data_IF_720310828169
#
_entry.id   IF_720310828169
#
_cell.length_a   1.000
_cell.length_b   1.000
_cell.length_c   1.000
_cell.angle_alpha   90.00
_cell.angle_beta   90.00
_cell.angle_gamma   90.00
#
_symmetry.space_group_name_H-M   'P 1'
#
loop_
_entity.id
_entity.type
_entity.pdbx_description
1 polymer ?
#
# COMPACT_ATOMS: atom_id res chain seq x y z
N UNK A 1 -34.63 21.14 -24.44
CA UNK A 1 -33.03 20.99 -24.02
C UNK A 1 -32.48 21.53 -24.69
N UNK A 2 -32.06 22.90 -23.84
CA UNK A 2 -31.50 23.75 -24.17
C UNK A 2 -29.73 23.70 -23.59
N UNK A 3 -29.26 23.35 -24.40
CA UNK A 3 -27.40 23.81 -24.10
C UNK A 3 -26.99 25.09 -23.62
N UNK A 4 -26.57 24.67 -22.08
CA UNK A 4 -26.35 25.47 -21.02
C UNK A 4 -24.80 25.37 -21.02
N UNK A 5 -23.86 25.12 -21.77
CA UNK A 5 -22.89 24.64 -22.04
C UNK A 5 -22.19 25.92 -22.74
N UNK A 6 -22.51 26.79 -23.58
CA UNK A 6 -21.73 27.63 -24.23
C UNK A 6 -22.11 28.91 -23.63
N UNK A 7 -22.70 29.40 -22.47
CA UNK A 7 -22.17 30.81 -21.59
C UNK A 7 -21.53 30.65 -21.05
N UNK A 8 -20.55 29.63 -20.69
CA UNK A 8 -18.86 29.34 -19.59
C UNK A 8 -18.22 29.44 -20.22
N UNK A 9 -17.85 28.54 -21.91
CA UNK A 9 -16.88 29.82 -22.70
C UNK A 9 -16.51 31.03 -22.98
N UNK A 10 -17.18 31.96 -22.49
CA UNK A 10 -16.96 33.69 -22.94
C UNK A 10 -16.22 34.13 -21.74
N UNK A 11 -16.51 33.53 -20.62
CA UNK A 11 -15.70 34.71 -19.39
C UNK A 11 -14.32 34.15 -19.15
N UNK A 12 -14.09 32.62 -19.75
CA UNK A 12 -12.71 32.05 -19.45
C UNK A 12 -11.72 33.05 -20.09
N UNK A 13 -11.71 33.65 -21.17
CA UNK A 13 -10.41 34.30 -22.19
C UNK A 13 -10.12 35.81 -22.10
N UNK A 14 -10.97 35.98 -20.62
CA UNK A 14 -10.22 37.74 -20.15
C UNK A 14 -9.21 37.74 -18.81
N UNK A 15 -8.79 36.94 -17.97
CA UNK A 15 -8.09 36.64 -17.14
C UNK A 15 -6.81 35.93 -16.77
N UNK A 16 -6.39 35.41 -18.48
CA UNK A 16 -5.07 34.62 -18.22
C UNK A 16 -4.31 35.25 -19.52
N UNK A 17 -3.27 36.29 -18.76
CA UNK A 17 -1.82 36.59 -18.97
C UNK A 17 -1.09 35.06 -19.93
N UNK A 18 -0.72 35.11 -20.80
CA UNK A 18 0.05 34.36 -21.71
C UNK A 18 1.51 33.94 -20.74
N UNK A 19 1.55 32.41 -20.41
CA UNK A 19 2.46 32.02 -19.79
C UNK A 19 2.16 30.14 -19.83
N UNK A 20 1.69 29.95 -20.90
CA UNK A 20 1.28 28.45 -21.20
C UNK A 20 2.62 27.54 -21.04
N UNK A 21 3.19 27.42 -19.75
CA UNK A 21 4.25 26.05 -19.55
C UNK A 21 2.90 25.20 -19.72
N UNK A 22 3.62 23.86 -20.00
CA UNK A 22 2.78 22.79 -19.69
C UNK A 22 2.77 22.49 -18.08
N UNK A 23 1.33 21.79 -17.79
CA UNK A 23 0.76 21.96 -17.39
C UNK A 23 2.00 20.88 -15.77
N UNK A 24 2.89 21.71 -14.82
CA UNK A 24 3.83 20.72 -13.74
C UNK A 24 2.85 19.16 -13.03
N UNK A 25 3.27 18.76 -13.42
CA UNK A 25 2.87 17.23 -12.64
C UNK A 25 3.41 17.17 -11.49
N UNK A 26 2.13 17.37 -10.64
CA UNK A 26 2.17 17.48 -9.00
C UNK A 26 2.92 16.02 -8.30
N UNK A 27 4.19 16.08 -8.59
CA UNK A 27 4.92 14.81 -7.79
C UNK A 27 4.10 14.44 -6.13
N UNK A 28 3.87 15.47 -5.74
CA UNK A 28 3.73 15.55 -4.21
C UNK A 28 2.47 15.13 -4.04
N UNK A 29 1.65 14.69 -5.01
CA UNK A 29 0.31 13.87 -4.81
C UNK A 29 0.60 12.71 -4.80
N UNK A 30 1.30 12.20 -5.20
CA UNK A 30 1.97 10.13 -5.52
C UNK A 30 1.74 9.84 -3.92
N UNK A 31 0.67 8.98 -3.68
CA UNK A 31 0.58 8.23 -2.37
C UNK A 31 0.79 6.39 -2.67
N UNK A 32 1.81 5.88 -1.54
CA UNK A 32 1.51 4.26 -1.78
C UNK A 32 0.35 3.93 -0.54
N UNK A 33 -0.93 3.75 -1.10
CA UNK A 33 -1.67 3.56 -0.08
C UNK A 33 -2.46 1.75 0.63
N UNK A 34 -2.00 1.39 1.28
CA UNK A 34 -3.07 -0.17 1.89
C UNK A 34 -3.66 -0.38 1.49
N UNK A 35 -4.53 -0.98 1.07
CA UNK A 35 -5.67 -1.40 0.90
C UNK A 35 -6.79 -2.81 1.95
N UNK A 36 -7.70 -2.56 1.76
CA UNK A 36 -8.29 -3.28 2.90
C UNK A 36 -8.15 -4.88 3.48
N UNK A 37 -7.27 -5.56 2.57
CA UNK A 37 -7.13 -6.61 2.33
C UNK A 37 -5.37 -6.72 2.68
N UNK A 38 -4.89 -5.53 2.88
CA UNK A 38 -3.22 -5.84 3.44
C UNK A 38 -2.43 -5.42 2.34
N UNK A 39 -2.96 -4.91 0.81
CA UNK A 39 -1.94 -5.71 -0.39
C UNK A 39 -1.94 -3.92 -0.74
N UNK A 40 -0.37 -3.31 -0.75
CA UNK A 40 -0.06 -2.36 -1.27
C UNK A 40 -0.37 -1.95 -2.81
N UNK A 41 -0.77 -0.86 -2.88
CA UNK A 41 -1.37 -0.28 -4.41
C UNK A 41 -0.70 1.21 -4.99
N UNK A 42 -0.52 2.23 -5.74
CA UNK A 42 0.34 2.83 -6.05
C UNK A 42 -0.81 3.86 -6.50
N UNK A 43 -1.27 5.56 -5.42
CA UNK A 43 -2.07 5.85 -6.41
C UNK A 43 -0.96 7.31 -6.86
N UNK A 44 -1.50 7.47 -7.92
CA UNK A 44 -0.93 9.02 -8.50
C UNK A 44 -1.59 9.95 -9.34
N UNK A 45 -1.43 11.37 -9.64
CA UNK A 45 -2.31 11.65 -10.89
C UNK A 45 -2.16 11.28 -12.65
N UNK A 46 -2.84 11.22 -13.21
CA UNK A 46 -3.08 10.88 -14.25
C UNK A 46 -1.99 11.35 -15.33
N UNK A 47 -1.05 10.69 -16.25
CA UNK A 47 -0.90 10.99 -17.21
C UNK A 47 -1.21 10.88 -18.71
N UNK A 48 -0.87 11.54 -19.75
CA UNK A 48 -1.11 11.70 -20.97
C UNK A 48 -0.81 10.21 -21.66
N UNK A 49 -0.13 9.84 -21.13
CA UNK A 49 0.99 8.14 -21.34
C UNK A 49 -0.16 6.96 -21.15
N UNK A 50 -1.30 7.34 -20.14
CA UNK A 50 -2.06 6.14 -19.32
C UNK A 50 -3.28 5.70 -20.29
N UNK A 51 -3.46 6.52 -21.46
CA UNK A 51 -4.80 6.63 -22.35
C UNK A 51 -5.15 5.11 -22.54
N UNK A 52 -4.09 4.64 -22.98
CA UNK A 52 -3.93 2.74 -23.36
C UNK A 52 -4.53 2.14 -21.93
N UNK A 53 -4.07 1.86 -20.71
CA UNK A 53 -4.33 1.36 -19.52
C UNK A 53 -6.02 2.18 -19.05
N UNK A 54 -5.99 2.97 -19.40
CA UNK A 54 -7.47 3.45 -19.37
C UNK A 54 -8.56 3.09 -19.91
N UNK A 55 -8.58 2.62 -21.17
CA UNK A 55 -9.24 2.12 -22.26
C UNK A 55 -9.31 0.97 -21.72
N UNK A 56 -7.86 0.16 -21.31
CA UNK A 56 -7.98 -1.69 -20.92
C UNK A 56 -9.00 -1.14 -19.41
N UNK A 57 -8.70 -0.88 -18.70
CA UNK A 57 -9.35 -0.45 -17.72
C UNK A 57 -11.04 -0.45 -17.45
N UNK A 58 -11.67 0.69 -18.66
CA UNK A 58 -12.73 0.88 -18.93
C UNK A 58 -13.61 -0.05 -19.66
N UNK A 59 -12.86 -0.85 -20.48
CA UNK A 59 -13.21 -1.77 -21.54
C UNK A 59 -13.77 -3.39 -20.42
N UNK A 60 -12.36 -3.76 -19.19
CA UNK A 60 -12.53 -4.97 -18.28
C UNK A 60 -14.12 -4.46 -17.18
N UNK A 61 -14.52 -3.31 -17.08
CA UNK A 61 -15.84 -2.84 -16.39
C UNK A 61 -16.85 -3.70 -16.64
N UNK A 62 -17.68 -3.83 -16.26
CA UNK A 62 -18.85 -4.94 -16.24
C UNK A 62 -19.93 -3.81 -17.07
N UNK A 63 -20.85 -4.09 -17.99
CA UNK A 63 -21.77 -2.96 -18.23
C UNK A 63 -22.73 -2.44 -17.20
N UNK A 64 -23.08 -3.09 -16.84
CA UNK A 64 -23.44 -2.29 -15.30
C UNK A 64 -22.43 -1.52 -14.43
N UNK A 65 -21.62 -1.57 -14.41
CA UNK A 65 -20.15 -0.31 -13.65
C UNK A 65 -20.15 0.70 -14.50
N UNK A 66 -19.92 0.32 -15.95
CA UNK A 66 -20.24 1.58 -16.64
C UNK A 66 -21.53 2.48 -16.95
N UNK A 67 -22.62 1.64 -16.91
CA UNK A 67 -23.64 2.64 -17.17
C UNK A 67 -24.04 3.71 -15.38
N UNK A 68 -23.29 2.89 -14.58
CA UNK A 68 -23.66 3.58 -12.96
C UNK A 68 -22.62 4.76 -13.13
N UNK A 69 -21.78 4.51 -13.53
CA UNK A 69 -20.58 5.62 -13.87
C UNK A 69 -21.30 7.04 -14.96
N UNK A 70 -21.60 6.50 -16.31
CA UNK A 70 -21.71 7.15 -16.96
C UNK A 70 -23.13 7.90 -17.86
N UNK A 71 -24.11 6.77 -16.72
CA UNK A 71 -25.64 7.31 -17.39
C UNK A 71 -25.95 6.74 -18.81
N UNK A 72 -24.96 6.23 -19.28
CA UNK A 72 -25.32 5.51 -20.37
C UNK A 72 -24.33 4.01 -21.00
N UNK A 73 -25.00 3.67 -21.89
CA UNK A 73 -23.87 2.48 -22.56
C UNK A 73 -23.16 3.37 -23.12
N UNK A 74 -21.70 2.97 -22.41
CA UNK A 74 -20.51 3.41 -23.27
C UNK A 74 -19.55 2.12 -23.23
N UNK A 75 -19.40 1.11 -24.48
CA UNK A 75 -18.63 -0.14 -24.28
C UNK A 75 -17.70 0.04 -24.61
N UNK A 76 -17.11 1.50 -25.36
CA UNK A 76 -15.64 1.71 -25.21
C UNK A 76 -15.00 3.85 -25.00
N UNK A 77 -14.48 3.98 -24.81
CA UNK A 77 -13.87 5.37 -24.56
C UNK A 77 -13.47 5.82 -26.07
N UNK A 78 -14.34 6.68 -26.36
CA UNK A 78 -13.58 7.49 -27.67
C UNK A 78 -12.60 8.13 -27.56
N UNK A 79 -11.59 8.81 -28.45
CA UNK A 79 -10.43 9.16 -28.43
C UNK A 79 -10.62 10.59 -28.06
N UNK A 80 -11.38 11.00 -28.51
CA UNK A 80 -11.55 12.71 -27.85
C UNK A 80 -12.12 12.18 -26.16
N UNK A 81 -12.72 11.15 -25.51
CA UNK A 81 -13.03 11.10 -23.93
C UNK A 81 -11.40 10.62 -23.37
N UNK A 82 -10.63 10.08 -23.79
CA UNK A 82 -9.35 9.02 -24.18
C UNK A 82 -8.72 10.29 -23.89
N UNK A 83 -8.54 11.47 -24.56
CA UNK A 83 -7.62 12.76 -24.52
C UNK A 83 -8.23 13.78 -23.06
N UNK A 84 -9.58 14.06 -23.17
CA UNK A 84 -10.07 14.49 -21.90
C UNK A 84 -10.04 14.09 -20.88
N UNK A 85 -9.77 12.65 -20.72
CA UNK A 85 -9.40 12.29 -19.33
C UNK A 85 -8.16 12.43 -18.54
N UNK A 86 -7.55 11.74 -19.66
CA UNK A 86 -5.82 11.78 -19.85
C UNK A 86 -4.75 13.29 -19.00
N UNK A 87 -5.68 13.95 -20.53
CA UNK A 87 -5.17 15.34 -20.74
C UNK A 87 -5.60 16.24 -19.57
N UNK A 88 -5.62 16.52 -18.03
CA UNK A 88 -5.66 17.29 -17.26
C UNK A 88 -4.59 18.25 -16.79
N UNK A 89 -5.16 19.75 -16.52
CA UNK A 89 -4.39 20.68 -15.95
C UNK A 89 -4.15 20.70 -14.43
N UNK A 90 -4.39 19.87 -13.97
CA UNK A 90 -4.39 19.58 -12.39
C UNK A 90 -4.43 20.75 -11.48
N UNK A 91 -5.37 21.64 -11.86
CA UNK A 91 -5.75 23.20 -11.32
C UNK A 91 -7.05 23.01 -11.09
N UNK A 92 -8.10 23.27 -12.43
CA UNK A 92 -9.42 23.08 -12.98
C UNK A 92 -10.04 21.25 -12.92
N UNK A 93 -9.00 20.66 -13.17
CA UNK A 93 -9.48 19.15 -13.67
C UNK A 93 -8.37 18.30 -12.82
N UNK A 94 -8.45 17.83 -12.01
CA UNK A 94 -7.67 16.39 -11.66
C UNK A 94 -8.06 15.14 -11.61
N UNK A 95 -7.27 14.32 -11.46
CA UNK A 95 -7.60 13.06 -11.82
C UNK A 95 -6.27 11.70 -11.20
N UNK A 96 -6.92 11.35 -10.38
CA UNK A 96 -5.49 10.11 -9.58
C UNK A 96 -6.16 9.21 -10.32
N UNK A 97 -5.08 8.05 -10.78
CA UNK A 97 -5.90 6.50 -11.30
C UNK A 97 -4.41 6.04 -9.31
N UNK A 98 -5.23 4.65 -9.65
CA UNK A 98 -4.82 3.56 -8.61
C UNK A 98 -4.35 2.68 -9.22
N UNK A 99 -3.02 1.79 -9.45
CA UNK A 99 -2.13 0.93 -9.81
C UNK A 99 -2.11 0.04 -9.27
N UNK A 100 -2.09 -1.33 -9.40
CA UNK A 100 -2.07 -2.22 -8.95
C UNK A 100 -0.49 -3.28 -9.93
N UNK A 101 0.35 -3.08 -9.81
CA UNK A 101 1.47 -3.35 -10.86
C UNK A 101 1.05 -2.15 -11.79
N UNK A 102 1.09 -2.67 -13.38
CA UNK A 102 0.53 -1.57 -14.49
C UNK A 102 -0.92 -1.60 -14.83
N UNK A 103 -1.36 -1.78 -13.56
CA UNK A 103 -2.70 -2.00 -14.12
C UNK A 103 -3.38 -1.08 -13.28
N UNK A 104 -4.04 -0.02 -13.93
CA UNK A 104 -5.19 0.78 -13.27
C UNK A 104 -6.28 -0.43 -12.89
N UNK A 105 -6.45 -0.31 -11.28
CA UNK A 105 -7.66 -0.63 -10.51
C UNK A 105 -8.15 0.46 -10.47
N UNK A 106 -8.54 1.28 -9.96
CA UNK A 106 -9.17 2.71 -9.74
C UNK A 106 -9.35 3.64 -10.73
N UNK A 107 -9.83 4.86 -10.97
CA UNK A 107 -10.16 6.15 -11.09
C UNK A 107 -10.83 7.51 -10.00
N UNK A 108 -10.25 8.13 -9.85
CA UNK A 108 -11.07 8.99 -9.57
C UNK A 108 -10.50 10.36 -10.14
N UNK A 109 -11.69 11.82 -10.23
CA UNK A 109 -11.47 12.63 -10.74
C UNK A 109 -12.36 14.20 -9.91
N UNK A 110 -11.82 14.96 -10.05
CA UNK A 110 -12.78 15.98 -10.20
C UNK A 110 -12.87 17.27 -11.07
N UNK A 111 -14.06 17.93 -11.95
CA UNK A 111 -13.84 18.97 -12.58
C UNK A 111 -14.84 20.02 -11.58
N UNK A 112 -13.63 21.40 -11.67
CA UNK A 112 -14.41 22.51 -10.99
C UNK A 112 -15.70 23.02 -12.02
N UNK A 113 -16.44 23.11 -11.00
CA UNK A 113 -17.96 23.63 -11.41
C UNK A 113 -18.02 25.31 -11.24
N UNK A 114 -17.45 25.87 -10.01
CA UNK A 114 -17.55 27.38 -9.58
C UNK A 114 -16.02 27.31 -8.79
N UNK A 115 -15.91 28.63 -8.56
CA UNK A 115 -13.89 28.82 -7.77
C UNK A 115 -14.17 28.48 -6.74
N UNK A 116 -15.04 27.66 -5.75
CA UNK A 116 -15.40 27.22 -4.54
C UNK A 116 -15.63 25.36 -4.81
N UNK A 117 -16.43 25.25 -5.42
CA UNK A 117 -16.77 23.80 -5.76
C UNK A 117 -16.39 22.93 -7.15
N UNK A 118 -16.48 21.63 -6.97
CA UNK A 118 -16.43 20.96 -7.57
C UNK A 118 -17.31 19.93 -7.89
N UNK A 119 -17.41 19.48 -9.18
CA UNK A 119 -17.89 17.62 -9.22
C UNK A 119 -17.02 16.49 -9.32
N UNK A 120 -17.22 15.69 -8.17
CA UNK A 120 -16.52 14.69 -8.03
C UNK A 120 -17.11 13.36 -8.79
N UNK A 121 -15.89 12.28 -9.05
CA UNK A 121 -16.45 10.97 -9.47
C UNK A 121 -15.49 9.89 -9.39
N UNK A 122 -15.75 8.43 -9.70
CA UNK A 122 -15.16 7.86 -8.84
C UNK A 122 -15.37 6.66 -10.10
N UNK A 123 -14.73 5.72 -10.64
CA UNK A 123 -14.63 3.99 -11.22
C UNK A 123 -13.70 3.30 -10.28
N UNK A 124 -13.74 2.13 -9.84
CA UNK A 124 -13.62 1.15 -9.25
C UNK A 124 -13.71 -0.12 -10.17
N UNK A 125 -12.23 -1.09 -10.65
CA UNK A 125 -12.45 -2.43 -10.94
C UNK A 125 -13.99 -2.99 -10.52
N UNK A 126 -14.44 -3.97 -11.28
CA UNK A 126 -15.37 -4.93 -10.53
C UNK A 126 -14.76 -6.16 -9.59
N UNK A 127 -13.49 -6.20 -9.49
CA UNK A 127 -12.72 -7.29 -8.79
C UNK A 127 -12.11 -6.94 -7.85
N UNK A 128 -12.44 -5.59 -7.54
CA UNK A 128 -11.79 -4.20 -6.10
C UNK A 128 -12.87 -3.54 -5.39
N UNK A 129 -13.81 -3.71 -6.52
CA UNK A 129 -15.18 -3.12 -5.05
C UNK A 129 -15.30 -3.75 -3.91
N UNK A 130 -15.30 -3.04 -2.63
CA UNK A 130 -15.71 -2.90 -1.41
C UNK A 130 -14.02 -3.05 -0.58
N UNK A 131 -13.43 -2.60 -1.55
CA UNK A 131 -11.86 -2.43 -0.94
C UNK A 131 -11.23 -1.11 -0.11
N UNK A 132 -12.49 -0.07 -0.95
CA UNK A 132 -12.15 0.97 0.53
C UNK A 132 -11.18 2.21 -0.93
N UNK A 133 -10.97 1.22 -1.90
CA UNK A 133 -10.56 2.68 -2.99
C UNK A 133 -10.76 3.65 -3.15
N UNK A 134 -12.43 3.92 -3.68
CA UNK A 134 -13.05 5.17 -3.42
C UNK A 134 -13.35 6.04 -2.27
N UNK A 135 -13.06 5.37 -1.45
CA UNK A 135 -13.24 5.83 -0.01
C UNK A 135 -11.41 6.76 -0.01
N UNK A 136 -10.59 6.41 -0.42
CA UNK A 136 -9.11 6.47 -0.33
C UNK A 136 -8.75 7.62 -1.47
N UNK A 137 -9.77 7.37 -2.82
CA UNK A 137 -9.28 8.24 -3.95
C UNK A 137 -10.63 9.99 -3.46
N UNK A 138 -11.08 9.56 -3.02
CA UNK A 138 -12.02 10.62 -2.39
C UNK A 138 -11.18 11.35 -1.44
N UNK A 139 -10.70 10.72 -0.17
CA UNK A 139 -9.28 11.76 0.61
C UNK A 139 -8.39 12.47 0.08
N UNK A 140 -7.84 11.87 -0.97
CA UNK A 140 -6.84 12.49 -1.89
C UNK A 140 -7.39 13.75 -2.75
N UNK A 141 -8.49 13.45 -3.51
CA UNK A 141 -9.23 14.05 -4.38
C UNK A 141 -9.59 15.84 -3.53
N UNK A 142 -10.15 15.61 -2.29
CA UNK A 142 -9.96 16.31 -1.22
C UNK A 142 -9.39 17.18 -1.00
N UNK A 143 -8.12 16.49 -0.59
CA UNK A 143 -6.71 17.07 -0.34
C UNK A 143 -6.03 17.81 -1.46
N UNK A 144 -6.09 17.32 -2.36
CA UNK A 144 -5.70 18.43 -3.82
C UNK A 144 -6.52 19.07 -4.11
N UNK A 145 -7.89 19.27 -4.01
CA UNK A 145 -9.21 20.19 -4.27
C UNK A 145 -8.78 21.41 -3.09
N UNK A 146 -8.50 21.23 -2.25
CA UNK A 146 -8.33 22.27 -1.11
C UNK A 146 -6.93 22.97 -1.49
N UNK A 147 -5.87 22.34 -1.64
CA UNK A 147 -4.78 22.82 -1.99
C UNK A 147 -5.23 23.93 -3.62
N UNK A 148 -6.23 23.89 -4.25
CA UNK A 148 -6.77 24.50 -5.53
C UNK A 148 -7.55 25.54 -4.63
N UNK A 149 -8.28 25.29 -3.66
CA UNK A 149 -8.99 26.39 -2.87
C UNK A 149 -10.59 26.29 -3.50
N UNK A 150 -10.76 24.34 -3.56
CA UNK A 150 -12.04 24.02 -3.73
C UNK A 150 -12.28 23.67 -2.52
N UNK A 151 -13.69 24.28 -1.82
CA UNK A 151 -14.23 23.55 -0.33
C UNK A 151 -15.24 23.30 -0.68
N UNK A 152 -15.53 22.82 -1.35
CA UNK A 152 -17.22 21.98 -1.40
C UNK A 152 -16.95 20.64 -2.79
N UNK A 153 -17.38 19.41 -3.01
CA UNK A 153 -17.70 18.60 -3.54
C UNK A 153 -19.12 18.29 -3.90
N UNK A 154 -19.52 17.87 -5.36
CA UNK A 154 -20.52 17.57 -5.47
C UNK A 154 -20.61 16.60 -6.39
N UNK A 155 -21.60 15.35 -6.40
CA UNK A 155 -21.25 14.66 -7.55
C UNK A 155 -23.11 13.94 -7.54
N UNK A 156 -23.19 13.65 -9.04
CA UNK A 156 -24.68 12.84 -9.48
C UNK A 156 -24.89 11.00 -9.16
N UNK A 157 -25.53 10.46 -8.61
CA UNK A 157 -25.48 9.63 -8.33
C UNK A 157 -26.45 8.52 -8.49
N UNK A 158 -26.76 7.78 -9.78
CA UNK A 158 -28.22 6.63 -9.37
C UNK A 158 -28.68 5.99 -8.39
N UNK A 159 -30.14 5.80 -7.96
CA UNK A 159 -29.88 5.76 -7.04
C UNK A 159 -30.14 4.42 -6.80
N UNK A 160 -29.95 3.58 -7.65
CA UNK A 160 -29.69 2.13 -7.55
C UNK A 160 -28.00 2.27 -7.16
N UNK A 161 -27.19 3.34 -7.24
CA UNK A 161 -25.88 2.60 -7.06
C UNK A 161 -25.87 3.20 -5.33
N UNK A 162 -26.38 2.01 -4.62
CA UNK A 162 -26.34 2.58 -3.19
C UNK A 162 -24.50 2.32 -2.50
N UNK A 163 -23.83 1.77 -3.18
CA UNK A 163 -22.37 1.52 -3.11
C UNK A 163 -21.91 3.10 -2.76
N UNK A 164 -21.78 3.34 -3.86
CA UNK A 164 -21.31 4.77 -3.89
C UNK A 164 -22.05 5.87 -2.97
N UNK A 165 -23.25 5.92 -2.89
CA UNK A 165 -24.03 6.88 -2.01
C UNK A 165 -23.46 6.75 -0.66
N UNK A 166 -22.90 5.27 -0.16
CA UNK A 166 -22.37 4.99 0.99
C UNK A 166 -21.19 5.22 0.98
N UNK A 167 -19.96 5.49 0.11
CA UNK A 167 -19.03 6.01 0.13
C UNK A 167 -19.18 7.22 0.62
N UNK A 168 -19.65 8.05 0.23
CA UNK A 168 -19.90 9.57 0.58
C UNK A 168 -20.50 9.38 1.83
N UNK A 169 -21.40 9.22 2.34
CA UNK A 169 -21.53 8.71 3.82
C UNK A 169 -21.11 8.56 5.00
N UNK A 170 -20.36 7.80 4.52
CA UNK A 170 -19.30 6.83 5.58
C UNK A 170 -17.95 7.52 5.72
N UNK A 171 -17.49 8.66 5.25
CA UNK A 171 -16.12 9.46 5.00
C UNK A 171 -16.28 10.36 5.96
N UNK A 172 -17.30 10.65 6.83
CA UNK A 172 -17.42 11.84 8.03
C UNK A 172 -17.36 13.13 7.51
N UNK A 173 -17.71 13.82 6.68
CA UNK A 173 -18.02 14.89 5.87
C UNK A 173 -19.72 14.55 6.44
N UNK A 174 -20.23 16.16 6.40
CA UNK A 174 -21.47 16.41 6.37
C UNK A 174 -21.95 16.15 5.18
N UNK A 175 -23.06 15.42 4.77
CA UNK A 175 -23.53 14.82 3.39
C UNK A 175 -24.44 15.17 3.27
N UNK A 176 -25.43 16.32 2.31
CA UNK A 176 -26.42 16.58 1.83
C UNK A 176 -26.65 15.95 0.65
N UNK A 177 -27.66 15.10 0.61
CA UNK A 177 -28.48 14.64 -0.19
C UNK A 177 -29.97 15.35 -1.16
N UNK A 178 -30.28 15.15 -2.26
CA UNK A 178 -31.24 15.72 -2.56
C UNK A 178 -31.46 14.49 -3.98
N UNK A 179 -32.67 14.29 -3.99
CA UNK A 179 -33.22 13.51 -5.76
C UNK A 179 -33.42 14.57 -6.38
N UNK A 180 -33.35 14.55 -7.74
CA UNK A 180 -33.51 15.31 -8.17
C UNK A 180 -33.38 14.68 -10.19
N UNK A 181 -34.34 14.84 -10.76
CA UNK A 181 -34.66 14.35 -12.04
C UNK A 181 -34.14 12.97 -12.21
N UNK A 182 -34.41 12.20 -11.16
CA UNK A 182 -34.30 10.55 -11.00
C UNK A 182 -32.72 10.27 -10.73
N UNK A 183 -31.87 11.22 -10.44
CA UNK A 183 -30.16 11.06 -10.41
C UNK A 183 -30.52 11.68 -8.38
N UNK A 184 -30.25 11.08 -7.54
CA UNK A 184 -29.20 11.66 -5.82
C UNK A 184 -28.12 12.45 -6.38
N UNK A 185 -28.49 13.90 -5.62
CA UNK A 185 -27.52 15.02 -5.85
C UNK A 185 -26.76 14.40 -4.41
N UNK A 186 -25.47 14.52 -4.54
CA UNK A 186 -24.81 14.70 -3.04
C UNK A 186 -24.14 15.68 -3.06
N UNK A 187 -23.99 16.74 -1.72
CA UNK A 187 -23.16 17.83 -1.64
C UNK A 187 -22.56 17.66 -0.31
N UNK A 188 -21.34 18.42 -0.55
CA UNK A 188 -20.48 17.99 1.25
C UNK A 188 -19.60 19.05 1.25
N UNK A 189 -19.04 19.66 2.64
CA UNK A 189 -17.77 20.55 2.43
C UNK A 189 -16.79 19.40 2.80
N UNK A 190 -15.49 19.74 2.10
CA UNK A 190 -14.33 19.05 1.50
C UNK A 190 -13.35 19.04 3.02
N UNK A 191 -13.84 20.36 3.73
CA UNK A 191 -12.55 20.76 4.92
C UNK A 191 -12.98 19.30 6.01
N UNK A 192 -11.12 19.23 6.52
CA UNK A 192 -11.02 18.03 7.44
C UNK A 192 -12.19 18.73 8.50
N UNK A 193 -12.76 17.85 9.03
CA UNK A 193 -13.68 17.60 10.24
C UNK A 193 -13.25 16.96 11.02
N UNK A 194 -13.10 16.51 12.41
CA UNK A 194 -12.52 15.47 13.87
C UNK A 194 -12.76 14.15 12.99
N UNK A 195 -14.61 14.17 12.61
CA UNK A 195 -14.96 12.64 12.26
C UNK A 195 -14.34 12.67 11.65
N UNK A 196 -14.37 12.99 9.88
CA UNK A 196 -13.55 12.53 8.75
C UNK A 196 -11.88 12.17 9.36
N UNK A 197 -11.40 12.94 9.66
CA UNK A 197 -10.31 13.01 10.58
C UNK A 197 -9.81 11.19 10.89
N UNK A 198 -10.67 10.80 12.37
CA UNK A 198 -10.84 9.96 12.72
C UNK A 198 -11.05 8.80 11.50
N UNK A 199 -11.93 8.36 10.68
CA UNK A 199 -12.50 7.59 9.79
C UNK A 199 -11.41 7.49 9.00
N UNK A 200 -10.74 8.10 8.25
CA UNK A 200 -9.17 8.39 7.46
C UNK A 200 -8.52 7.11 8.60
N UNK A 201 -8.33 7.59 9.64
CA UNK A 201 -7.12 7.28 10.51
C UNK A 201 -7.71 5.86 10.94
N UNK A 202 -8.61 5.30 11.56
CA UNK A 202 -9.01 4.06 11.51
C UNK A 202 -9.33 3.13 9.83
N UNK A 203 -9.46 3.42 9.25
CA UNK A 203 -9.43 3.18 7.83
C UNK A 203 -7.98 2.62 7.83
N UNK A 204 -6.86 3.51 7.87
CA UNK A 204 -5.48 3.28 8.01
C UNK A 204 -4.97 2.32 8.39
N UNK A 205 -5.58 2.36 9.66
CA UNK A 205 -5.25 1.55 10.65
C UNK A 205 -5.28 0.52 10.78
N UNK A 206 -6.47 0.09 10.23
CA UNK A 206 -7.16 -1.27 9.46
C UNK A 206 -6.52 -1.93 8.76
N UNK A 207 -5.73 -1.31 7.51
CA UNK A 207 -5.39 -2.18 6.38
C UNK A 207 -3.47 -2.43 6.89
N UNK A 208 -3.32 -1.53 7.21
CA UNK A 208 -1.80 -1.21 7.92
C UNK A 208 -1.73 -2.87 9.01
N UNK A 209 -2.12 -2.89 10.24
CA UNK A 209 -2.80 -3.89 10.84
C UNK A 209 -2.47 -5.38 9.99
N UNK A 210 -3.75 -5.23 9.19
CA UNK A 210 -3.70 -6.52 8.50
C UNK A 210 -2.59 -6.51 7.65
N UNK A 211 -1.84 -5.76 6.98
CA UNK A 211 -0.77 -6.00 6.12
C UNK A 211 0.17 -6.60 6.63
N UNK A 212 0.56 -6.06 8.38
CA UNK A 212 1.61 -6.65 9.33
C UNK A 212 1.27 -8.05 9.40
N UNK A 213 -0.31 -8.61 9.72
CA UNK A 213 -0.69 -9.74 9.99
C UNK A 213 -0.10 -10.68 9.29
N UNK A 214 -0.47 -10.51 7.87
CA UNK A 214 -0.14 -11.31 6.97
C UNK A 214 1.87 -11.61 6.56
N UNK A 215 2.53 -10.67 7.10
CA UNK A 215 3.54 -10.54 7.37
C UNK A 215 4.37 -11.31 8.13
N UNK A 216 3.47 -11.64 9.57
CA UNK A 216 4.18 -11.81 10.81
C UNK A 216 3.04 -13.53 10.93
N UNK A 217 2.33 -13.65 9.89
CA UNK A 217 1.34 -15.10 9.98
C UNK A 217 1.37 -15.84 8.42
N UNK A 218 2.70 -15.74 8.00
CA UNK A 218 2.59 -16.57 6.82
C UNK A 218 2.11 -18.28 6.82
N UNK A 219 1.23 -19.02 5.92
CA UNK A 219 1.20 -20.23 5.48
C UNK A 219 2.41 -20.97 5.04
N UNK A 220 2.72 -20.00 4.24
CA UNK A 220 3.76 -20.27 3.45
C UNK A 220 5.26 -19.26 3.53
N UNK A 221 6.32 -20.49 3.15
CA UNK A 221 7.69 -19.03 3.53
C UNK A 221 8.65 -19.34 1.85
N UNK A 222 9.13 -18.43 1.09
CA UNK A 222 10.35 -18.39 0.62
C UNK A 222 11.08 -18.44 1.01
N UNK A 223 13.16 -18.87 0.97
CA UNK A 223 14.05 -18.31 1.19
C UNK A 223 14.80 -18.36 0.10
N UNK A 224 15.47 -17.37 -0.33
CA UNK A 224 15.94 -17.33 -1.30
C UNK A 224 17.35 -16.92 -1.30
N UNK A 225 18.46 -17.15 -1.98
CA UNK A 225 19.99 -17.45 -1.70
C UNK A 225 20.36 -18.44 -0.54
N UNK A 226 19.30 -19.68 -0.14
CA UNK A 226 19.74 -20.42 0.14
C UNK A 226 21.20 -21.02 0.09
N UNK A 227 22.16 -21.83 1.07
CA UNK A 227 23.21 -22.26 0.57
C UNK A 227 23.64 -23.67 1.00
N UNK A 228 24.38 -24.72 0.24
CA UNK A 228 25.09 -25.81 1.55
C UNK A 228 25.86 -25.11 2.68
N UNK A 229 26.18 -23.79 2.27
CA UNK A 229 26.92 -23.42 3.93
C UNK A 229 26.06 -22.65 4.62
N UNK A 230 26.03 -23.24 6.00
CA UNK A 230 25.40 -22.91 7.18
C UNK A 230 25.85 -21.78 7.44
N UNK A 231 26.40 -21.19 7.53
CA UNK A 231 27.14 -20.02 7.66
C UNK A 231 26.55 -18.33 6.51
N UNK A 232 25.92 -19.30 5.52
CA UNK A 232 25.25 -18.36 5.01
C UNK A 232 24.23 -17.37 5.62
N UNK A 233 23.54 -16.32 4.93
CA UNK A 233 22.41 -15.31 5.60
C UNK A 233 21.49 -16.69 5.38
N UNK A 234 21.28 -17.37 4.27
CA UNK A 234 20.29 -17.67 3.83
C UNK A 234 20.06 -19.48 4.98
N UNK A 235 21.63 -20.02 5.28
CA UNK A 235 21.07 -21.07 5.57
C UNK A 235 20.90 -20.56 7.01
N UNK A 236 21.21 -19.46 7.80
CA UNK A 236 20.97 -19.18 9.43
C UNK A 236 19.22 -18.94 9.06
N UNK A 237 18.64 -18.51 8.38
CA UNK A 237 17.48 -18.21 8.41
C UNK A 237 16.53 -19.40 8.27
N UNK A 238 17.19 -20.25 7.29
CA UNK A 238 16.92 -21.43 7.33
C UNK A 238 17.10 -22.18 8.84
N UNK A 239 17.98 -22.24 9.20
CA UNK A 239 17.95 -22.97 10.76
C UNK A 239 17.72 -22.59 11.53
N UNK A 240 16.92 -21.22 11.71
CA UNK A 240 16.15 -20.71 12.70
C UNK A 240 14.89 -21.10 12.31
N UNK A 241 14.08 -21.26 11.50
CA UNK A 241 12.88 -21.55 10.75
C UNK A 241 12.37 -22.85 11.07
N UNK A 242 13.65 -23.92 11.09
CA UNK A 242 13.76 -25.39 11.26
C UNK A 242 13.51 -25.62 12.68
N UNK A 243 14.28 -25.02 13.49
CA UNK A 243 14.37 -24.80 14.98
C UNK A 243 13.23 -24.28 15.46
N UNK A 244 12.29 -23.41 14.96
CA UNK A 244 11.13 -22.14 15.49
C UNK A 244 9.85 -23.78 16.08
N UNK A 245 9.79 -24.67 15.19
CA UNK A 245 8.67 -25.00 14.97
C UNK A 245 7.27 -24.77 14.32
N UNK A 246 7.91 -24.15 13.01
CA UNK A 246 6.98 -23.63 12.18
C UNK A 246 6.80 -24.75 11.59
N UNK A 247 4.96 -25.08 11.39
CA UNK A 247 4.42 -26.07 10.72
C UNK A 247 3.71 -25.77 8.84
N UNK A 248 3.86 -24.43 8.66
CA UNK A 248 3.90 -23.90 7.62
C UNK A 248 4.37 -24.46 6.40
N UNK A 249 4.24 -24.21 4.72
CA UNK A 249 5.26 -24.84 3.70
C UNK A 249 6.01 -24.35 3.73
N UNK A 250 7.66 -24.54 3.02
CA UNK A 250 8.45 -24.20 3.20
C UNK A 250 9.50 -24.25 2.03
N UNK A 251 9.52 -22.92 0.72
CA UNK A 251 10.04 -23.41 -0.56
C UNK A 251 11.38 -22.78 -0.03
N UNK A 252 12.50 -23.54 -0.57
CA UNK A 252 14.03 -22.81 -1.42
C UNK A 252 14.10 -22.74 -2.18
N UNK A 253 14.84 -21.55 -2.60
CA UNK A 253 15.80 -21.31 -3.78
C UNK A 253 17.04 -21.01 -4.16
N UNK A 254 17.99 -22.01 -4.68
CA UNK A 254 19.23 -22.11 -4.44
C UNK A 254 19.98 -22.37 -5.94
N UNK A 255 20.72 -21.46 -6.26
CA UNK A 255 21.82 -21.69 -7.24
C UNK A 255 22.89 -23.16 -7.41
N UNK A 256 23.08 -23.38 -6.19
CA UNK A 256 24.21 -24.40 -5.61
C UNK A 256 23.65 -25.74 -5.45
N UNK A 257 22.51 -26.06 -5.19
CA UNK A 257 21.91 -27.29 -4.55
C UNK A 257 20.62 -27.61 -5.22
N UNK A 258 20.99 -28.81 -5.67
CA UNK A 258 19.31 -29.32 -5.66
C UNK A 258 18.30 -30.10 -4.79
N UNK A 259 19.40 -29.88 -3.70
CA UNK A 259 18.45 -30.30 -2.15
C UNK A 259 19.41 -29.84 -1.04
N UNK A 260 18.60 -29.34 -0.15
CA UNK A 260 19.11 -28.80 1.11
C UNK A 260 18.58 -29.37 2.50
N UNK A 261 19.42 -29.93 3.34
CA UNK A 261 18.69 -30.88 4.28
C UNK A 261 17.23 -31.70 3.97
N UNK A 262 16.99 -32.43 3.17
CA UNK A 262 16.46 -33.15 2.60
C UNK A 262 15.10 -32.96 2.30
N UNK A 263 15.22 -30.93 1.83
CA UNK A 263 14.38 -30.63 1.07
C UNK A 263 14.46 -30.36 -0.47
N UNK A 264 14.21 -30.52 -1.36
CA UNK A 264 14.19 -29.95 -2.78
C UNK A 264 14.18 -28.81 -3.16
N UNK A 265 15.56 -27.73 -3.76
CA UNK A 265 15.40 -26.64 -4.25
C UNK A 265 15.16 -26.56 -5.43
N UNK A 266 14.52 -25.08 -5.41
CA UNK A 266 14.45 -25.00 -7.19
C UNK A 266 15.27 -23.45 -7.42
N UNK A 267 15.78 -23.56 -8.81
CA UNK A 267 16.79 -23.06 -9.33
C UNK A 267 16.45 -21.90 -9.78
N UNK A 268 15.16 -20.92 -9.85
CA UNK A 268 13.97 -20.06 -9.94
C UNK A 268 12.85 -20.03 -9.64
N UNK A 269 12.71 -19.06 -8.80
CA UNK A 269 11.26 -18.43 -8.20
C UNK A 269 10.42 -19.05 -9.06
N UNK A 270 10.20 -18.42 -10.26
CA UNK A 270 9.34 -18.77 -11.05
C UNK A 270 8.78 -20.41 -11.75
N UNK A 271 9.72 -21.19 -10.94
CA UNK A 271 9.69 -22.46 -11.27
C UNK A 271 8.80 -23.26 -9.75
N UNK A 272 8.45 -22.55 -8.82
CA UNK A 272 7.75 -22.96 -7.97
C UNK A 272 6.16 -23.07 -7.98
N UNK A 273 5.68 -24.35 -7.58
CA UNK A 273 4.12 -24.59 -8.06
C UNK A 273 3.56 -23.89 -7.22
N UNK A 274 2.89 -22.37 -6.91
CA UNK A 274 1.91 -21.95 -6.25
C UNK A 274 2.24 -20.44 -6.04
N UNK A 275 1.56 -20.07 -5.29
CA UNK A 275 1.63 -18.52 -4.94
C UNK A 275 2.39 -18.51 -3.32
N UNK A 276 3.86 -17.53 -2.57
CA UNK A 276 3.82 -17.84 -1.49
C UNK A 276 3.24 -16.59 -1.01
N UNK A 277 3.17 -16.89 0.77
CA UNK A 277 2.87 -15.42 0.97
C UNK A 277 3.98 -14.57 1.74
N UNK A 278 5.21 -15.40 2.00
CA UNK A 278 6.32 -14.17 2.72
C UNK A 278 7.67 -15.03 1.80
N UNK A 279 8.12 -14.13 1.24
CA UNK A 279 9.64 -14.39 0.57
C UNK A 279 10.87 -13.74 1.69
N UNK A 280 11.69 -14.29 1.71
CA UNK A 280 13.15 -14.32 2.75
C UNK A 280 14.28 -14.04 1.30
N UNK A 281 14.57 -12.71 0.70
CA UNK A 281 15.25 -12.10 0.01
C UNK A 281 16.87 -11.99 0.63
N UNK A 282 17.58 -13.37 0.56
CA UNK A 282 18.92 -13.28 1.01
C UNK A 282 20.24 -13.54 0.05
N UNK A 283 20.12 -12.26 -0.57
CA UNK A 283 20.85 -11.67 -1.61
C UNK A 283 21.45 -10.98 -1.88
N UNK A 284 22.95 -10.37 -2.71
CA UNK A 284 23.32 -9.15 -2.74
C UNK A 284 22.24 -8.18 -3.12
N UNK A 285 22.89 -6.60 -2.77
CA UNK A 285 21.58 -5.59 -3.41
C UNK A 285 21.35 -5.49 -4.82
N UNK A 286 21.68 -5.59 -5.55
CA UNK A 286 21.41 -5.46 -7.16
C UNK A 286 20.45 -7.30 -7.50
N UNK A 287 20.94 -7.88 -6.67
CA UNK A 287 20.21 -8.90 -7.31
C UNK A 287 18.99 -9.04 -6.64
N UNK A 288 18.67 -8.78 -5.77
CA UNK A 288 17.38 -8.12 -4.71
C UNK A 288 16.38 -7.79 -5.75
N UNK A 289 16.52 -6.87 -6.70
CA UNK A 289 15.77 -6.18 -7.47
C UNK A 289 15.02 -7.52 -8.10
N UNK A 290 15.76 -7.67 -9.48
CA UNK A 290 15.75 -9.09 -9.89
C UNK A 290 14.41 -10.46 -9.02
N UNK A 291 14.75 -10.43 -7.84
CA UNK A 291 14.03 -11.29 -6.86
C UNK A 291 12.88 -10.78 -6.96
N UNK A 292 12.81 -9.70 -6.55
CA UNK A 292 11.61 -8.89 -6.31
C UNK A 292 10.80 -9.15 -7.70
N UNK A 293 10.83 -8.96 -8.85
CA UNK A 293 10.15 -9.34 -9.85
C UNK A 293 9.83 -10.35 -10.03
N UNK A 294 10.74 -11.52 -9.65
CA UNK A 294 10.56 -13.21 -9.71
C UNK A 294 9.38 -13.41 -8.87
N UNK A 295 9.41 -13.02 -7.40
CA UNK A 295 8.63 -13.11 -6.58
C UNK A 295 7.36 -12.37 -6.68
N UNK A 296 7.10 -11.47 -7.15
CA UNK A 296 5.90 -11.11 -7.96
C UNK A 296 5.30 -11.53 -9.01
N UNK A 297 5.73 -12.27 -9.60
CA UNK A 297 5.29 -12.83 -10.93
C UNK A 297 4.89 -14.19 -10.17
N UNK A 298 4.62 -14.93 -8.97
CA UNK A 298 3.98 -15.95 -8.22
C UNK A 298 2.84 -15.23 -6.98
N UNK A 299 3.02 -14.24 -7.55
CA UNK A 299 2.04 -13.80 -6.46
C UNK A 299 2.77 -13.41 -4.85
N UNK A 300 3.97 -13.23 -4.56
CA UNK A 300 4.40 -13.08 -3.02
C UNK A 300 3.82 -11.56 -2.63
N UNK A 301 3.78 -11.66 -1.46
CA UNK A 301 3.03 -10.71 -0.82
C UNK A 301 3.78 -9.74 0.25
N UNK A 302 4.77 -10.11 0.41
CA UNK A 302 5.32 -10.53 1.31
C UNK A 302 6.79 -10.42 1.05
N UNK A 303 7.97 -9.41 1.47
CA UNK A 303 8.83 -9.69 1.47
C UNK A 303 10.39 -9.30 2.79
N UNK A 304 10.67 -10.10 2.94
CA UNK A 304 11.84 -9.94 4.31
C UNK A 304 13.55 -9.49 3.45
N UNK A 305 14.02 -8.18 3.33
CA UNK A 305 15.74 -8.37 2.90
C UNK A 305 16.52 -7.90 4.10
N UNK A 306 17.36 -8.76 4.56
CA UNK A 306 18.16 -8.99 5.75
C UNK A 306 19.19 -8.08 5.14
N UNK A 307 19.59 -7.91 3.66
CA UNK A 307 20.78 -7.46 3.34
C UNK A 307 21.41 -5.97 3.56
N UNK A 308 22.51 -5.94 3.67
CA UNK A 308 22.82 -4.44 4.19
C UNK A 308 23.19 -3.89 2.78
N UNK A 309 23.58 -2.58 3.02
CA UNK A 309 24.52 -1.95 1.96
C UNK A 309 23.34 -0.88 1.00
N UNK A 310 22.18 -0.97 1.38
CA UNK A 310 21.84 0.16 0.72
C UNK A 310 20.98 1.29 0.99
N UNK A 311 22.02 1.76 2.31
CA UNK A 311 21.64 3.46 2.41
C UNK A 311 23.18 3.78 2.56
N UNK A 312 24.26 2.99 2.96
CA UNK A 312 25.78 3.46 3.27
C UNK A 312 26.10 4.24 2.03
N UNK A 313 25.70 4.73 1.04
CA UNK A 313 26.17 5.26 -0.35
C UNK A 313 25.10 5.64 -1.03
N UNK A 314 25.38 6.45 -2.08
CA UNK A 314 24.31 7.10 -3.25
C UNK A 314 23.54 5.85 -4.09
N UNK A 315 24.65 5.09 -4.53
CA UNK A 315 24.15 3.81 -4.94
C UNK A 315 23.51 3.10 -5.02
N UNK A 316 23.29 2.75 -3.24
CA UNK A 316 22.70 1.78 -2.27
C UNK A 316 21.67 2.82 -2.10
N UNK A 317 21.47 4.17 -2.13
CA UNK A 317 20.08 4.23 -1.57
C UNK A 317 19.27 4.93 -3.27
N UNK A 318 20.06 4.65 -4.24
CA UNK A 318 19.41 4.45 -5.47
C UNK A 318 18.66 3.01 -5.45
N UNK A 319 19.40 1.75 -5.23
CA UNK A 319 18.72 0.35 -5.73
C UNK A 319 17.68 0.26 -4.45
N UNK A 320 17.37 1.13 -3.23
CA UNK A 320 16.92 0.90 -2.13
C UNK A 320 15.60 1.78 -3.00
N UNK A 321 15.69 2.90 -3.36
CA UNK A 321 14.11 3.55 -4.56
C UNK A 321 13.66 2.69 -5.20
N UNK A 322 14.29 1.98 -5.79
CA UNK A 322 14.15 1.16 -6.90
C UNK A 322 13.71 -0.26 -6.62
N UNK A 323 13.85 -0.82 -5.43
CA UNK A 323 13.17 -2.21 -4.99
C UNK A 323 12.09 -1.45 -3.99
N UNK A 324 12.14 -0.38 -3.57
CA UNK A 324 10.52 -0.29 -2.51
C UNK A 324 9.93 -0.07 -3.80
N UNK A 325 10.28 0.71 -4.83
CA UNK A 325 8.78 1.33 -6.24
C UNK A 325 8.74 -0.01 -7.03
N UNK A 326 9.64 -1.44 -7.26
CA UNK A 326 9.50 -2.25 -7.89
C UNK A 326 8.51 -3.17 -6.55
N UNK A 327 8.69 -3.55 -5.53
CA UNK A 327 7.88 -3.82 -4.31
C UNK A 327 6.26 -3.56 -4.37
N UNK A 328 6.31 -2.30 -4.31
CA UNK A 328 4.79 -1.30 -4.13
C UNK A 328 3.97 -1.43 -5.50
N UNK A 329 4.83 -1.59 -6.67
CA UNK A 329 4.21 -1.20 -7.77
C UNK A 329 3.28 -3.21 -7.86
N UNK A 330 4.03 -4.03 -7.01
CA UNK A 330 3.25 -5.45 -7.30
C UNK A 330 2.15 -5.60 -6.10
N UNK A 331 2.54 -4.81 -4.93
CA UNK A 331 1.31 -4.81 -4.04
C UNK A 331 1.96 -5.41 -2.96
N UNK A 332 3.11 -5.25 -3.09
CA UNK A 332 3.83 -5.70 -1.86
C UNK A 332 4.60 -5.69 -0.92
N UNK A 333 4.63 -5.70 0.40
CA UNK A 333 5.16 -4.97 1.70
C UNK A 333 6.67 -5.78 1.63
N UNK A 334 7.59 -4.53 2.05
CA UNK A 334 8.49 -4.83 2.16
C UNK A 334 9.22 -4.41 3.78
N UNK A 335 9.87 -5.48 4.32
CA UNK A 335 10.64 -5.72 5.37
C UNK A 335 12.14 -5.32 5.52
N UNK A 336 12.79 -4.35 6.02
CA UNK A 336 14.05 -3.59 5.62
C UNK A 336 14.41 -2.77 4.71
N UNK A 337 15.50 -2.90 3.69
CA UNK A 337 16.98 -3.74 3.70
C UNK A 337 17.12 -3.25 5.17
N UNK A 338 18.69 -4.49 5.23
CA UNK A 338 19.16 -4.46 6.19
C UNK A 338 18.01 -5.00 7.64
N UNK A 339 17.05 -5.87 7.35
CA UNK A 339 16.05 -6.41 8.84
C UNK A 339 16.80 -7.57 9.39
N UNK A 340 16.58 -7.44 10.63
CA UNK A 340 17.11 -8.62 10.97
C UNK A 340 16.04 -10.01 11.19
N UNK A 341 14.43 -9.23 10.52
CA UNK A 341 13.67 -10.53 10.26
C UNK A 341 12.52 -10.36 11.38
N UNK A 342 12.27 -11.63 11.25
CA UNK A 342 10.31 -11.59 12.12
C UNK A 342 11.05 -12.43 12.77
N UNK A 343 9.99 -12.67 14.59
CA UNK A 343 9.64 -13.71 15.18
C UNK A 343 8.67 -13.40 15.88
N UNK A 344 7.95 -14.86 16.07
CA UNK A 344 6.96 -14.92 16.71
C UNK A 344 6.79 -16.12 17.64
N UNK A 345 6.87 -15.95 18.86
CA UNK A 345 6.17 -17.35 19.67
C UNK A 345 4.75 -17.75 20.20
N UNK A 346 4.85 -18.86 20.81
CA UNK A 346 3.09 -19.50 21.04
C UNK A 346 3.19 -20.53 20.52
N UNK A 347 1.20 -20.08 20.24
CA UNK A 347 1.13 -21.33 19.49
C UNK A 347 1.56 -21.94 17.99
N UNK A 348 1.69 -20.87 17.21
CA UNK A 348 2.00 -20.73 16.02
C UNK A 348 3.12 -20.08 15.74
N UNK A 349 3.84 -20.85 16.42
CA UNK A 349 5.59 -20.33 16.47
C UNK A 349 6.35 -19.90 15.15
N UNK A 350 7.06 -18.58 14.83
CA UNK A 350 7.84 -18.77 13.60
C UNK A 350 9.27 -18.06 13.87
N UNK A 351 10.29 -18.61 13.28
CA UNK A 351 11.69 -17.40 13.67
C UNK A 351 12.28 -17.34 11.87
N UNK A 352 12.05 -16.19 11.58
CA UNK A 352 12.74 -15.84 10.25
C UNK A 352 13.18 -14.82 10.35
N UNK A 353 14.27 -14.91 11.50
CA UNK A 353 15.69 -14.00 12.13
C UNK A 353 16.78 -14.42 12.18
N UNK A 354 18.02 -13.28 12.02
CA UNK A 354 19.18 -13.49 12.36
C UNK A 354 19.61 -13.79 13.76
N UNK A 355 18.31 -13.87 14.56
CA UNK A 355 18.54 -13.36 16.27
C UNK A 355 19.30 -15.22 16.72
N UNK A 356 20.05 -15.18 17.80
CA UNK A 356 20.99 -16.18 17.82
C UNK A 356 19.77 -17.35 18.63
N UNK A 357 18.69 -17.23 18.80
CA UNK A 357 17.98 -18.06 19.63
C UNK A 357 16.47 -17.71 19.62
N UNK A 358 15.41 -18.71 19.35
CA UNK A 358 14.00 -18.70 19.71
C UNK A 358 13.51 -18.12 21.19
N UNK A 359 13.27 -17.23 21.74
CA UNK A 359 12.94 -16.07 22.84
C UNK A 359 11.96 -17.16 23.76
N UNK A 360 11.75 -17.28 25.16
CA UNK A 360 10.38 -18.27 25.57
C UNK A 360 9.23 -17.58 25.21
N UNK A 361 8.17 -18.05 24.85
CA UNK A 361 6.66 -17.22 24.94
C UNK A 361 6.15 -16.80 26.05
N UNK A 362 5.76 -15.23 25.58
CA UNK A 362 5.31 -14.28 26.75
C UNK A 362 4.92 -13.08 26.23
N UNK A 363 4.34 -11.83 26.39
CA UNK A 363 4.03 -10.85 26.25
C UNK A 363 4.54 -9.75 25.76
N UNK A 364 5.81 -10.18 25.75
CA UNK A 364 6.62 -8.58 25.48
C UNK A 364 6.34 -8.64 23.92
N UNK A 365 6.26 -7.06 23.04
CA UNK A 365 6.40 -7.37 21.68
C UNK A 365 7.92 -5.93 21.30
N UNK A 366 8.59 -6.53 20.27
CA UNK A 366 9.96 -5.49 20.39
C UNK A 366 10.19 -5.47 18.98
N UNK A 367 10.03 -4.22 18.87
CA UNK A 367 10.69 -4.00 17.24
C UNK A 367 11.91 -2.85 17.51
N UNK A 368 13.24 -3.27 16.49
CA UNK A 368 13.86 -2.57 15.96
C UNK A 368 14.32 -1.96 14.77
N UNK A 369 15.31 -1.03 14.54
CA UNK A 369 16.28 -0.29 13.92
C UNK A 369 17.17 -1.06 13.10
N UNK A 370 18.34 -0.84 14.55
CA UNK A 370 19.48 -1.48 14.09
C UNK A 370 19.52 -3.08 14.59
N UNK A 371 19.98 -3.77 13.74
CA UNK A 371 20.25 -5.67 13.73
C UNK A 371 20.94 -5.61 14.81
N UNK A 372 22.09 -4.68 15.38
CA UNK A 372 22.44 -5.29 15.64
C UNK A 372 22.03 -5.30 17.67
N UNK A 373 21.53 -3.77 17.36
CA UNK A 373 20.96 -3.69 18.93
C UNK A 373 19.61 -4.41 19.51
N UNK A 374 18.78 -4.64 18.10
CA UNK A 374 17.90 -5.95 18.31
C UNK A 374 18.23 -7.16 18.76
N UNK A 375 19.38 -8.01 18.63
CA UNK A 375 19.98 -8.58 18.72
C UNK A 375 20.44 -8.67 20.20
N UNK A 376 21.16 -7.56 20.58
CA UNK A 376 21.08 -7.74 21.87
C UNK A 376 20.06 -7.78 22.81
N UNK A 377 19.31 -6.74 22.24
CA UNK A 377 18.01 -6.56 23.02
C UNK A 377 17.43 -8.51 23.07
N UNK A 378 16.83 -8.71 21.99
CA UNK A 378 16.22 -9.87 22.05
C UNK A 378 17.33 -11.09 22.82
N UNK A 379 18.79 -11.18 22.67
CA UNK A 379 19.31 -11.75 23.91
C UNK A 379 19.27 -11.28 25.29
N UNK A 380 19.47 -10.22 25.81
CA UNK A 380 18.61 -9.77 27.02
C UNK A 380 17.38 -9.86 27.71
N UNK A 381 16.52 -9.99 26.85
CA UNK A 381 15.00 -10.20 27.89
C UNK A 381 15.49 -11.88 27.70
N UNK A 382 15.53 -12.63 26.99
CA UNK A 382 16.41 -14.20 27.07
C UNK A 382 16.95 -14.62 28.48
N UNK A 383 17.70 -13.92 28.51
CA UNK A 383 18.83 -13.55 29.87
C UNK A 383 17.92 -13.03 31.17
N UNK A 384 17.01 -12.49 31.07
CA UNK A 384 15.77 -12.11 32.26
C UNK A 384 15.31 -12.70 32.25
N UNK A 385 14.60 -13.83 31.69
CA UNK A 385 13.64 -14.47 31.90
C UNK A 385 12.15 -13.42 31.33
N UNK A 386 12.26 -12.53 30.29
CA UNK A 386 11.22 -12.31 30.20
C UNK A 386 10.97 -12.51 28.39
N UNK A 387 9.41 -13.00 28.73
CA UNK A 387 8.48 -13.88 27.72
C UNK A 387 8.50 -13.17 26.21
N UNK A 388 8.49 -13.30 25.10
CA UNK A 388 8.69 -12.46 24.24
C UNK A 388 7.39 -13.14 23.70
N UNK A 389 6.28 -12.25 22.57
CA UNK A 389 5.52 -12.52 21.72
C UNK A 389 5.64 -12.40 20.38
N UNK A 390 6.05 -11.32 20.02
CA UNK A 390 6.80 -10.93 18.70
C UNK A 390 7.87 -10.21 18.60
N UNK A 391 8.54 -9.97 17.54
CA UNK A 391 9.54 -9.20 17.46
C UNK A 391 9.57 -9.32 15.79
N UNK A 392 10.06 -7.41 15.47
CA UNK A 392 9.78 -7.06 14.12
C UNK A 392 11.33 -6.30 14.26
N UNK A 393 12.37 -6.73 13.34
CA UNK A 393 13.52 -5.89 12.87
C UNK A 393 12.86 -4.95 11.53
N UNK A 394 12.55 -3.86 11.61
CA UNK A 394 12.39 -2.94 10.54
C UNK A 394 13.43 -2.53 9.21
N UNK A 395 15.23 -2.40 10.06
CA UNK A 395 16.19 -2.17 9.29
C UNK A 395 15.98 -0.42 8.89
N UNK A 396 16.12 -0.63 7.54
CA UNK A 396 16.29 1.31 6.90
C UNK A 396 14.98 1.74 7.09
N UNK A 397 13.73 0.75 7.09
CA UNK A 397 12.12 1.11 7.32
C UNK A 397 11.86 1.87 5.79
N UNK A 398 12.38 1.22 4.85
CA UNK A 398 11.98 1.77 3.50
C UNK A 398 10.66 1.32 2.86
N UNK A 399 9.92 0.57 3.43
CA UNK A 399 8.45 0.36 3.51
C UNK A 399 7.55 0.22 4.44
N UNK A 400 7.64 -0.83 5.62
CA UNK A 400 7.37 -1.61 6.81
C UNK A 400 8.23 -0.13 7.78
N UNK A 401 7.15 0.49 8.80
CA UNK A 401 7.92 1.23 9.23
C UNK A 401 7.50 0.79 10.99
N UNK A 402 7.94 1.35 12.21
CA UNK A 402 7.15 1.10 13.78
C UNK A 402 6.29 1.45 13.54
N UNK A 403 5.56 2.65 13.10
CA UNK A 403 4.24 2.86 13.00
C UNK A 403 3.35 2.04 12.80
N UNK A 404 3.54 1.34 11.87
CA UNK A 404 2.84 0.15 11.01
C UNK A 404 2.82 -1.22 12.22
N UNK A 405 4.00 -1.51 12.91
CA UNK A 405 3.87 -2.62 13.86
C UNK A 405 3.06 -1.84 14.75
N UNK A 406 3.39 -0.82 15.09
CA UNK A 406 2.50 -0.47 16.71
C UNK A 406 0.80 -0.24 16.12
N UNK A 407 0.57 -0.37 14.93
CA UNK A 407 -1.00 -0.37 14.64
C UNK A 407 -1.63 -2.12 14.75
N UNK A 408 -0.28 -2.54 14.46
CA UNK A 408 -0.76 -4.64 14.42
C UNK A 408 -0.84 -4.80 16.02
N UNK A 409 0.11 -4.23 17.27
CA UNK A 409 0.25 -4.60 18.11
C UNK A 409 -1.23 -4.02 19.10
N UNK A 410 -1.56 -2.71 18.68
CA UNK A 410 -2.69 -2.20 18.84
C UNK A 410 -4.07 -2.91 19.67
N UNK A 411 -4.21 -3.61 18.18
CA UNK A 411 -5.41 -4.90 18.88
C UNK A 411 -5.04 -6.34 19.08
N UNK A 412 -3.94 -6.37 19.72
CA UNK A 412 -3.48 -7.69 20.06
C UNK A 412 -3.53 -7.73 21.35
N UNK A 413 -4.37 -9.46 21.83
CA UNK A 413 -4.68 -9.22 22.88
C UNK A 413 -3.46 -9.68 23.80
N UNK A 414 -2.49 -10.42 23.12
CA UNK A 414 -1.86 -11.41 23.79
C UNK A 414 -0.37 -10.24 23.55
N UNK A 415 -0.36 -9.00 23.42
CA UNK A 415 0.57 -7.87 23.69
C UNK A 415 0.53 -7.30 25.19
N UNK A 416 1.07 -7.45 26.35
CA UNK A 416 0.72 -6.36 27.14
C UNK A 416 1.84 -5.56 27.28
N UNK A 417 2.87 -5.53 26.34
CA UNK A 417 4.58 -4.30 26.64
C UNK A 417 5.20 -4.30 25.50
N UNK A 418 5.43 -3.20 25.08
CA UNK A 418 6.19 -2.85 23.66
C UNK A 418 7.10 -2.26 24.27
N UNK A 419 8.40 -2.93 23.49
CA UNK A 419 9.66 -2.34 23.70
C UNK A 419 10.22 -1.56 21.61
N UNK A 420 10.58 -0.67 21.76
CA UNK A 420 11.11 -0.29 20.73
C UNK A 420 12.44 0.07 21.20
N UNK A 421 13.65 0.05 19.87
CA UNK A 421 14.73 0.28 19.38
C UNK A 421 15.31 1.13 18.11
N UNK A 422 14.69 2.42 18.84
CA UNK A 422 14.16 3.36 17.60
C UNK A 422 15.87 4.40 17.32
N UNK A 423 16.09 4.87 16.08
CA UNK A 423 17.13 5.63 15.55
C UNK A 423 16.48 7.00 15.13
N UNK A 424 15.24 7.01 14.61
CA UNK A 424 14.17 7.78 14.13
C UNK A 424 12.91 7.33 13.87
N UNK A 425 11.93 8.19 14.59
CA UNK A 425 10.67 8.06 14.63
C UNK A 425 9.35 8.29 13.24
N UNK A 426 10.21 8.44 11.88
CA UNK A 426 9.58 8.75 10.98
C UNK A 426 8.78 9.84 11.32
N UNK A 427 7.60 9.12 10.83
CA UNK A 427 6.45 10.32 11.36
C UNK A 427 6.15 10.42 12.64
N UNK A 428 6.13 11.60 13.27
CA UNK A 428 6.27 11.56 15.05
C UNK A 428 4.65 12.05 15.22
N UNK A 429 3.72 12.41 14.30
CA UNK A 429 2.70 12.79 14.48
C UNK A 429 1.56 11.74 14.71
N UNK A 430 2.39 10.86 13.03
CA UNK A 430 1.54 9.28 13.44
C UNK A 430 2.09 8.67 14.86
N UNK A 431 3.10 7.96 14.92
CA UNK A 431 3.24 8.01 16.32
C UNK A 431 2.85 8.26 17.44
N UNK A 432 3.07 9.60 17.86
CA UNK A 432 2.69 10.40 18.96
C UNK A 432 0.75 9.75 19.21
N UNK A 433 0.28 9.62 17.68
CA UNK A 433 -1.51 9.16 17.68
C UNK A 433 -1.80 8.21 18.27
N UNK A 434 -0.65 7.10 17.49
CA UNK A 434 -1.06 5.73 18.37
C UNK A 434 -0.42 5.30 19.62
N UNK A 435 0.73 5.76 20.29
CA UNK A 435 1.17 5.84 21.15
C UNK A 435 -0.18 6.12 22.49
N UNK A 436 -0.55 6.89 21.99
CA UNK A 436 -2.27 7.46 22.89
C UNK A 436 -2.59 6.74 23.12
N UNK A 437 -2.77 5.56 22.44
CA UNK A 437 -4.24 4.50 22.21
C UNK A 437 -3.50 3.18 23.21
N UNK A 438 -2.31 2.96 22.73
CA UNK A 438 -1.47 1.69 23.66
C UNK A 438 -1.37 1.95 24.75
#
# INVERSE_FOLDING_TARGET
MVDRRDGLRSLRRRARGDDEGEPTYPAHWEADIALRDGSAAHLRPILPTDAEALQDFHQRQSERSRYLRFFAAMPRLSPRDLARFTHVDHIDRVAFVVLAGAEIIAVGRYDRISPDSAEVAFNVSDSRQGSGLASVLLEHLAAAARERGIHRFTAEVLPENTKMIKVFTETGYDVERRLDDGVVMVSFQIDPTARSLEVMAEREHRAEARAMERLLHPESVLLIGVSSREDSAGGRFLTALEGSGYTGTVHLVSRDALELRGRRTWSRVVDLPGSVDLAVIALRPEACLEAIEECAAIGVRSVVIPTEGFADSDHGGQLQRQLVTRARRHGMRLLGPGSLGILRTGEDPISLSLAPRMPRAGRAALAGQSSALSAMLLAGTDARGIGLHEFVGVGNRADVSLNDTLQHWEDDEHVGVIGLALESMGNPRKFTRIARRL
#
